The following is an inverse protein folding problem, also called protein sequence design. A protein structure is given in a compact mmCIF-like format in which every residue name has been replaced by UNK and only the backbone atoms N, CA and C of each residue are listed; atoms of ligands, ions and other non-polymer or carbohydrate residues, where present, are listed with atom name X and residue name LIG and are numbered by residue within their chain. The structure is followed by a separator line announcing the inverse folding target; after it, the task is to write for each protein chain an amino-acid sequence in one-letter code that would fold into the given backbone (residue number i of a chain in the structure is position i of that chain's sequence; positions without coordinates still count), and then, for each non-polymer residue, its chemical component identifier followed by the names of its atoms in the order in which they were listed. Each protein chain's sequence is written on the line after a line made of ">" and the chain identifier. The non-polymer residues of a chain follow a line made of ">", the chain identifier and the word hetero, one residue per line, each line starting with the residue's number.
data_IF_923532611598
#
_entry.id   IF_923532611598
#
_cell.length_a   1.000
_cell.length_b   1.000
_cell.length_c   1.000
_cell.angle_alpha   90.00
_cell.angle_beta   90.00
_cell.angle_gamma   90.00
#
_symmetry.space_group_name_H-M   'P 1'
#
loop_
_entity.id
_entity.type
_entity.pdbx_description
1 polymer ?
#
# COMPACT_ATOMS: atom_id res chain seq x y z
N UNK A 1 -20.37 51.45 20.17
CA UNK A 1 -20.07 50.34 21.37
C UNK A 1 -20.74 49.02 20.85
N UNK A 2 -20.29 48.42 20.02
CA UNK A 2 -21.63 47.34 19.80
C UNK A 2 -20.73 45.88 19.91
N UNK A 3 -21.33 45.47 21.04
CA UNK A 3 -21.64 44.26 21.75
C UNK A 3 -21.64 42.91 20.81
N UNK A 4 -21.06 42.36 20.16
CA UNK A 4 -21.27 40.84 19.49
C UNK A 4 -21.74 39.83 20.58
N UNK A 5 -23.03 39.51 20.57
CA UNK A 5 -23.27 38.14 21.28
C UNK A 5 -22.90 37.10 20.45
N UNK A 6 -22.08 36.23 21.54
CA UNK A 6 -21.66 35.19 21.14
C UNK A 6 -22.75 34.03 21.69
N UNK A 7 -23.43 33.54 20.69
CA UNK A 7 -24.42 32.59 21.07
C UNK A 7 -23.95 31.48 21.37
N UNK A 8 -23.90 31.21 22.81
CA UNK A 8 -23.79 29.77 23.36
C UNK A 8 -24.86 29.04 22.84
N UNK A 9 -24.38 28.19 22.22
CA UNK A 9 -25.35 26.97 22.24
C UNK A 9 -24.98 26.53 23.24
N UNK A 10 -25.32 26.36 24.57
CA UNK A 10 -25.28 25.21 25.51
C UNK A 10 -25.66 23.95 25.19
N UNK A 11 -24.21 23.33 24.77
CA UNK A 11 -24.42 21.42 24.80
C UNK A 11 -23.95 21.45 26.03
N UNK A 12 -25.05 20.70 26.90
CA UNK A 12 -24.70 20.49 27.83
C UNK A 12 -22.87 20.02 28.47
N UNK A 13 -21.95 20.55 28.96
CA UNK A 13 -21.27 19.95 29.42
C UNK A 13 -20.74 18.44 29.71
N UNK A 14 -21.57 18.06 30.42
CA UNK A 14 -21.91 16.64 30.70
C UNK A 14 -21.88 15.46 29.40
N UNK A 15 -22.63 16.18 28.84
CA UNK A 15 -23.28 15.15 27.55
C UNK A 15 -22.18 15.40 26.52
N UNK A 16 -21.38 16.16 26.26
CA UNK A 16 -20.27 16.68 25.71
C UNK A 16 -19.27 15.86 26.52
N UNK A 17 -18.64 15.79 27.83
CA UNK A 17 -18.15 14.67 27.98
C UNK A 17 -18.38 13.44 28.16
N UNK A 18 -19.46 12.98 28.67
CA UNK A 18 -19.65 11.35 27.91
C UNK A 18 -19.65 11.07 26.63
N UNK A 19 -19.80 12.05 25.38
CA UNK A 19 -19.78 11.93 24.43
C UNK A 19 -18.11 11.61 23.95
N UNK A 20 -17.49 12.25 24.67
CA UNK A 20 -16.21 11.89 24.58
C UNK A 20 -15.75 10.77 24.85
N UNK A 21 -15.86 10.24 25.98
CA UNK A 21 -15.28 9.37 26.80
C UNK A 21 -15.63 8.56 25.95
N UNK A 22 -16.97 8.09 25.53
CA UNK A 22 -16.95 6.67 24.43
C UNK A 22 -16.98 6.64 22.93
N UNK A 23 -16.55 7.54 22.92
CA UNK A 23 -16.46 7.55 21.46
C UNK A 23 -15.82 6.66 20.70
N UNK A 24 -14.64 6.52 21.53
CA UNK A 24 -13.44 5.62 21.22
C UNK A 24 -13.79 3.96 21.12
N UNK A 25 -14.99 3.96 22.64
CA UNK A 25 -15.07 2.60 22.72
C UNK A 25 -16.19 1.63 21.38
N UNK A 26 -17.31 2.84 21.86
CA UNK A 26 -18.09 2.59 20.48
C UNK A 26 -17.79 2.38 19.22
N UNK A 27 -16.65 3.41 18.79
CA UNK A 27 -16.32 2.86 17.28
C UNK A 27 -15.15 1.42 17.43
N UNK A 28 -14.45 1.03 18.37
CA UNK A 28 -13.98 -0.39 18.25
C UNK A 28 -15.00 -1.04 19.04
N UNK A 29 -16.43 -1.50 19.13
CA UNK A 29 -17.30 -2.00 19.37
C UNK A 29 -18.14 -2.14 18.08
N UNK A 30 -18.35 -1.21 17.17
CA UNK A 30 -18.83 -0.74 15.71
C UNK A 30 -18.00 -1.90 14.53
N UNK A 31 -16.37 -2.02 15.11
CA UNK A 31 -15.79 -2.24 13.85
C UNK A 31 -14.82 -3.99 14.01
N UNK A 32 -15.03 -4.23 15.71
CA UNK A 32 -14.40 -5.17 16.19
C UNK A 32 -14.68 -6.81 15.60
N UNK A 33 -16.02 -6.18 15.38
CA UNK A 33 -16.93 -7.87 14.56
C UNK A 33 -16.08 -8.13 13.13
N UNK A 34 -15.65 -7.16 12.45
CA UNK A 34 -14.95 -7.26 11.16
C UNK A 34 -13.45 -7.26 11.39
N UNK A 35 -12.82 -7.46 12.17
CA UNK A 35 -11.31 -7.18 12.11
C UNK A 35 -11.11 -8.76 12.63
N UNK A 36 -9.72 -9.33 11.76
CA UNK A 36 -9.67 -10.52 11.99
C UNK A 36 -7.84 -10.28 12.11
N UNK A 37 -7.70 -11.43 12.67
CA UNK A 37 -6.35 -11.86 12.84
C UNK A 37 -5.69 -13.06 11.51
N UNK A 38 -4.41 -12.71 11.10
CA UNK A 38 -4.00 -13.56 9.65
C UNK A 38 -2.82 -14.41 10.56
N UNK A 39 -3.20 -15.76 10.14
CA UNK A 39 -1.53 -16.36 10.42
C UNK A 39 -1.07 -17.44 8.95
N UNK A 40 0.24 -16.96 8.66
CA UNK A 40 0.43 -17.35 7.21
C UNK A 40 1.87 -18.51 8.00
N UNK A 41 1.73 -19.90 7.16
CA UNK A 41 2.94 -20.49 7.40
C UNK A 41 3.04 -21.23 6.05
N UNK A 42 4.31 -21.57 5.70
CA UNK A 42 4.91 -21.76 4.41
C UNK A 42 6.46 -22.68 4.68
N UNK A 43 6.09 -23.94 4.42
CA UNK A 43 7.37 -24.93 4.32
C UNK A 43 8.35 -24.09 3.04
N UNK A 44 9.62 -24.61 3.97
CA UNK A 44 10.73 -24.25 3.03
C UNK A 44 11.85 -25.62 2.87
N UNK A 45 11.99 -25.76 1.75
CA UNK A 45 12.66 -26.49 1.65
C UNK A 45 14.38 -26.55 0.62
N UNK A 46 15.23 -26.18 1.29
CA UNK A 46 16.54 -26.39 0.79
C UNK A 46 17.50 -27.25 0.50
N UNK A 47 17.86 -26.53 -0.66
CA UNK A 47 19.18 -27.64 -1.13
C UNK A 47 20.78 -28.40 -0.38
N UNK A 48 20.62 -29.07 -0.46
CA UNK A 48 22.09 -29.67 0.34
C UNK A 48 22.86 -29.84 -0.51
N UNK A 49 24.34 -29.28 -0.18
CA UNK A 49 25.89 -29.79 -0.71
C UNK A 49 25.68 -30.85 -1.42
N UNK A 50 25.12 -31.76 -1.39
CA UNK A 50 25.52 -33.41 -2.22
C UNK A 50 24.03 -33.39 -3.31
N UNK A 51 23.37 -32.00 -3.71
CA UNK A 51 22.36 -32.43 -4.49
C UNK A 51 20.87 -32.82 -3.96
N UNK A 52 21.02 -33.20 -2.73
CA UNK A 52 19.58 -33.62 -1.94
C UNK A 52 18.56 -32.57 -1.83
N UNK A 53 17.67 -32.56 -1.08
CA UNK A 53 16.71 -31.67 -0.28
C UNK A 53 16.25 -31.65 1.09
N UNK A 54 16.62 -30.98 1.57
CA UNK A 54 15.85 -31.26 3.17
C UNK A 54 14.67 -29.70 3.68
N UNK A 55 14.07 -30.36 4.41
CA UNK A 55 13.11 -29.47 4.62
C UNK A 55 13.84 -28.21 5.57
N UNK A 56 13.77 -26.72 5.79
CA UNK A 56 14.11 -26.29 6.66
C UNK A 56 12.90 -25.51 7.61
N UNK A 57 13.34 -25.08 8.68
CA UNK A 57 12.47 -24.44 9.46
C UNK A 57 11.39 -23.32 8.70
N UNK A 58 10.26 -24.07 8.47
CA UNK A 58 8.98 -22.99 8.29
C UNK A 58 9.11 -21.58 8.33
N UNK A 59 8.79 -20.81 7.66
CA UNK A 59 8.63 -19.33 7.53
C UNK A 59 7.16 -19.27 8.32
N UNK A 60 6.66 -18.70 9.22
CA UNK A 60 5.40 -18.35 9.93
C UNK A 60 5.49 -17.18 10.29
N UNK A 61 4.56 -16.14 9.64
CA UNK A 61 3.92 -14.61 10.08
C UNK A 61 2.69 -14.40 10.61
N UNK A 62 2.42 -13.48 11.48
CA UNK A 62 1.16 -13.26 12.05
C UNK A 62 1.03 -11.39 11.70
N UNK A 63 -0.03 -11.56 11.00
CA UNK A 63 -1.02 -9.96 11.04
C UNK A 63 -2.39 -9.98 11.40
N UNK A 64 -2.81 -8.75 10.95
CA UNK A 64 -3.93 -8.35 11.23
C UNK A 64 -4.78 -8.25 9.55
N UNK A 65 -6.27 -8.41 9.42
CA UNK A 65 -7.15 -7.76 8.50
C UNK A 65 -8.66 -7.31 9.07
N UNK A 66 -9.27 -6.87 7.61
CA UNK A 66 -10.16 -6.73 8.42
C UNK A 66 -11.40 -7.25 6.77
N UNK A 67 -12.43 -8.12 7.57
CA UNK A 67 -13.60 -8.30 6.17
C UNK A 67 -14.38 -7.18 5.88
N UNK A 68 -14.62 -7.05 4.81
CA UNK A 68 -14.98 -5.89 3.35
C UNK A 68 -16.68 -6.32 3.27
N UNK A 69 -16.76 -7.97 3.02
CA UNK A 69 -17.94 -8.00 2.87
C UNK A 69 -18.39 -9.25 3.08
N UNK A 70 -19.65 -9.23 3.02
CA UNK A 70 -20.53 -10.65 4.12
C UNK A 70 -20.17 -11.96 3.44
N UNK A 71 -19.74 -11.55 2.18
CA UNK A 71 -19.29 -13.29 1.29
C UNK A 71 -17.88 -13.27 1.80
N UNK A 72 -16.99 -12.25 2.78
CA UNK A 72 -16.14 -13.12 3.25
C UNK A 72 -14.77 -12.70 2.01
N UNK A 73 -14.64 -11.45 1.73
CA UNK A 73 -13.52 -10.55 1.13
C UNK A 73 -12.71 -9.98 2.41
N UNK A 74 -11.27 -10.03 2.36
CA UNK A 74 -10.44 -9.44 3.51
C UNK A 74 -9.87 -8.84 2.94
N UNK A 75 -9.66 -7.52 3.44
CA UNK A 75 -7.99 -6.30 2.90
C UNK A 75 -7.01 -6.54 4.27
N UNK A 76 -5.86 -7.01 3.80
CA UNK A 76 -4.84 -6.82 4.57
C UNK A 76 -3.34 -6.53 3.71
N UNK A 77 -2.17 -6.17 4.18
CA UNK A 77 -1.29 -5.42 3.67
C UNK A 77 -0.73 -6.97 2.98
N UNK A 78 0.19 -6.90 1.65
CA UNK A 78 0.85 -7.79 0.86
C UNK A 78 1.80 -8.78 1.44
N UNK A 79 2.67 -7.61 1.85
CA UNK A 79 3.53 -8.15 3.00
C UNK A 79 3.41 -9.24 4.16
N UNK A 80 2.18 -9.25 5.09
CA UNK A 80 2.00 -10.48 5.52
C UNK A 80 1.53 -11.70 4.92
N UNK A 81 1.19 -11.64 3.51
CA UNK A 81 0.92 -12.98 3.01
C UNK A 81 2.36 -13.31 2.16
N UNK A 82 3.00 -12.89 1.63
CA UNK A 82 4.13 -13.05 0.56
C UNK A 82 5.71 -12.50 1.08
N UNK A 83 6.96 -13.31 1.84
CA UNK A 83 8.06 -12.58 1.73
C UNK A 83 9.05 -12.33 0.21
N UNK A 84 9.85 -11.37 0.38
CA UNK A 84 10.57 -11.37 -0.90
C UNK A 84 11.73 -12.45 -0.47
N UNK A 85 11.51 -13.93 -0.97
CA UNK A 85 11.86 -15.36 -0.37
C UNK A 85 13.14 -15.41 -1.60
N UNK A 86 14.65 -15.61 -1.34
CA UNK A 86 15.47 -15.73 -1.95
C UNK A 86 15.52 -16.46 -3.29
N UNK A 87 16.01 -16.25 -4.23
CA UNK A 87 16.16 -17.35 -5.61
C UNK A 87 16.72 -18.90 -5.09
N UNK A 88 17.36 -19.15 -4.15
CA UNK A 88 18.19 -20.08 -3.70
C UNK A 88 17.06 -21.22 -2.87
N UNK A 89 15.76 -20.94 -2.82
CA UNK A 89 15.00 -21.55 -1.77
C UNK A 89 14.01 -22.38 -2.42
N UNK A 90 13.25 -23.34 -2.63
CA UNK A 90 12.23 -23.65 -3.17
C UNK A 90 11.16 -23.64 -1.78
N UNK A 91 10.27 -22.98 -2.30
CA UNK A 91 8.68 -23.18 -1.70
C UNK A 91 7.84 -23.55 -1.89
N UNK A 92 7.01 -23.90 -0.85
CA UNK A 92 5.66 -24.99 -1.31
C UNK A 92 4.52 -24.10 -1.40
N UNK A 93 3.28 -24.36 -1.25
CA UNK A 93 1.86 -23.46 -1.35
C UNK A 93 2.18 -22.41 0.17
N UNK A 94 1.71 -21.22 0.17
CA UNK A 94 1.60 -20.52 1.53
C UNK A 94 0.07 -21.24 2.38
N UNK A 95 0.42 -21.41 3.25
CA UNK A 95 -1.23 -21.97 3.91
C UNK A 95 -1.34 -20.92 4.53
N UNK A 96 -2.42 -19.82 4.85
CA UNK A 96 -3.14 -18.97 5.05
C UNK A 96 -4.54 -19.45 5.93
N UNK A 97 -4.47 -18.59 7.24
CA UNK A 97 -5.23 -19.15 8.02
C UNK A 97 -5.70 -17.63 8.74
N UNK A 98 -6.93 -17.75 8.51
CA UNK A 98 -7.90 -16.61 9.01
C UNK A 98 -8.52 -16.91 10.32
N UNK A 99 -8.16 -16.05 11.54
CA UNK A 99 -9.31 -16.46 12.49
C UNK A 99 -10.06 -14.92 12.90
N UNK A 100 -11.11 -15.71 12.98
CA UNK A 100 -12.13 -14.45 12.86
C UNK A 100 -13.10 -14.39 14.35
N UNK A 101 -13.00 -12.98 15.29
CA UNK A 101 -13.71 -12.77 16.12
C UNK A 101 -14.73 -13.65 16.73
N UNK A 102 -14.77 -14.14 17.90
CA UNK A 102 -15.34 -15.40 18.75
C UNK A 102 -14.09 -16.84 18.37
N UNK A 103 -12.93 -16.53 17.85
CA UNK A 103 -11.91 -17.81 17.74
C UNK A 103 -12.31 -18.88 16.64
N UNK A 104 -13.05 -18.53 15.88
CA UNK A 104 -13.27 -19.93 14.49
C UNK A 104 -11.80 -19.33 13.62
N UNK A 105 -11.90 -20.19 12.90
CA UNK A 105 -10.81 -20.47 12.37
C UNK A 105 -10.91 -20.82 10.72
N UNK A 106 -10.58 -20.51 9.78
CA UNK A 106 -10.75 -20.78 8.00
C UNK A 106 -9.84 -20.19 7.53
N UNK A 107 -9.72 -21.81 6.25
CA UNK A 107 -8.52 -21.48 5.41
C UNK A 107 -8.85 -20.02 4.15
N UNK A 108 -8.02 -19.67 4.21
CA UNK A 108 -7.83 -18.52 3.02
C UNK A 108 -7.10 -18.78 1.94
N UNK A 109 -8.21 -18.38 0.53
CA UNK A 109 -7.18 -18.47 -0.68
C UNK A 109 -7.11 -17.03 -0.73
N UNK A 110 -5.07 -16.58 -1.57
CA UNK A 110 -5.44 -15.53 -1.81
C UNK A 110 -6.39 -14.75 -3.72
N UNK A 111 -7.16 -13.78 -3.72
CA UNK A 111 -7.48 -13.33 -4.52
C UNK A 111 -7.18 -12.59 -5.41
N UNK A 112 -6.35 -11.97 -4.88
CA UNK A 112 -5.16 -10.97 -5.26
C UNK A 112 -3.87 -10.02 -4.34
N UNK A 113 -2.82 -10.19 -5.13
CA UNK A 113 -1.95 -9.54 -4.36
C UNK A 113 -0.98 -8.20 -5.32
N UNK A 114 -0.90 -7.06 -4.76
CA UNK A 114 -0.46 -6.11 -5.28
C UNK A 114 0.81 -5.72 -4.43
N UNK A 115 2.31 -6.12 -4.67
CA UNK A 115 3.50 -6.30 -3.71
C UNK A 115 3.77 -4.56 -3.27
N UNK A 116 3.83 -3.65 -4.31
CA UNK A 116 3.81 -2.40 -5.21
C UNK A 116 2.99 -1.47 -4.31
N UNK A 117 1.69 -1.39 -3.74
CA UNK A 117 1.01 -0.87 -2.54
C UNK A 117 1.10 -1.35 -1.61
N UNK A 118 1.66 -2.34 -1.32
CA UNK A 118 1.50 -3.42 0.28
C UNK A 118 0.07 -3.80 0.12
N UNK A 119 -0.59 -4.58 -0.60
CA UNK A 119 -2.38 -4.44 -0.31
C UNK A 119 -2.36 -5.82 -0.74
N UNK A 120 -2.98 -6.26 -0.17
CA UNK A 120 -3.48 -7.94 -0.45
C UNK A 120 -5.27 -8.44 -0.10
N UNK A 121 -5.54 -8.64 -1.18
CA UNK A 121 -7.11 -9.43 -1.07
C UNK A 121 -7.26 -10.69 -0.58
N UNK A 122 -7.95 -11.48 0.55
CA UNK A 122 -7.60 -12.66 0.59
C UNK A 122 -9.22 -13.16 0.31
N UNK A 123 -9.52 -14.56 0.56
CA UNK A 123 -10.75 -14.73 0.56
C UNK A 123 -11.51 -16.09 1.29
N UNK A 124 -12.02 -16.13 2.29
CA UNK A 124 -12.48 -17.14 3.27
C UNK A 124 -14.01 -17.65 2.53
N UNK A 125 -14.17 -18.95 3.38
CA UNK A 125 -15.61 -19.57 2.35
C UNK A 125 -16.62 -19.69 3.44
N UNK A 126 -17.56 -18.73 3.16
CA UNK A 126 -19.36 -18.79 4.38
C UNK A 126 -19.22 -17.57 3.62
N UNK A 127 -20.81 -16.76 4.33
CA UNK A 127 -21.92 -16.13 4.56
C UNK A 127 -22.29 -15.77 5.66
N UNK A 128 -22.38 -14.22 5.13
CA UNK A 128 -22.92 -13.29 6.54
C UNK A 128 -22.34 -13.08 7.79
N UNK A 129 -20.71 -12.77 6.97
CA UNK A 129 -19.43 -12.69 8.05
C UNK A 129 -20.13 -10.82 8.20
N UNK A 130 -19.73 -10.78 9.42
CA UNK A 130 -19.69 -9.27 9.95
C UNK A 130 -18.64 -8.59 9.24
N UNK A 131 -18.66 -7.35 8.36
CA UNK A 131 -17.74 -6.50 8.20
C UNK A 131 -17.07 -5.04 8.51
N UNK A 132 -16.33 -4.84 7.86
CA UNK A 132 -15.95 -3.40 8.26
C UNK A 132 -16.80 -2.25 7.24
N UNK A 133 -17.02 -1.32 7.91
CA UNK A 133 -17.60 0.02 7.07
C UNK A 133 -16.38 0.70 6.16
N UNK A 134 -16.19 0.94 5.24
CA UNK A 134 -15.49 1.95 4.44
C UNK A 134 -15.47 3.43 5.08
N UNK A 135 -15.18 4.59 5.14
CA UNK A 135 -15.14 5.25 4.96
C UNK A 135 -14.66 6.31 4.05
N UNK A 136 -13.99 7.63 4.26
CA UNK A 136 -13.62 8.05 2.99
C UNK A 136 -12.03 8.63 3.75
N UNK A 137 -11.16 8.61 3.06
CA UNK A 137 -10.05 9.09 3.25
C UNK A 137 -9.32 10.30 2.84
N UNK A 138 -10.24 10.82 2.12
CA UNK A 138 -10.09 12.21 1.01
C UNK A 138 -11.03 13.46 1.97
N UNK A 139 -11.77 12.70 3.41
CA UNK A 139 -12.51 13.97 4.05
C UNK A 139 -11.65 14.10 5.70
N UNK A 140 -10.94 13.25 5.52
CA UNK A 140 -9.62 12.55 6.81
C UNK A 140 -9.39 13.73 6.90
N UNK A 141 -8.98 14.71 8.19
CA UNK A 141 -8.21 16.02 8.70
C UNK A 141 -7.41 15.88 10.00
N UNK A 142 -6.38 16.61 9.95
CA UNK A 142 -5.62 16.17 10.92
C UNK A 142 -6.01 16.67 12.42
N UNK A 143 -6.09 15.92 13.60
CA UNK A 143 -6.41 16.25 14.80
C UNK A 143 -7.67 15.12 15.09
N UNK A 144 -8.28 14.87 14.19
CA UNK A 144 -9.22 13.71 14.02
C UNK A 144 -8.79 12.68 14.71
N UNK A 145 -9.80 11.91 15.67
CA UNK A 145 -9.30 10.16 16.20
C UNK A 145 -9.17 9.18 15.12
N UNK A 146 -7.96 8.39 15.51
CA UNK A 146 -7.63 7.33 14.33
C UNK A 146 -7.22 6.37 15.93
N UNK A 147 -7.84 5.49 15.48
CA UNK A 147 -7.98 4.13 16.11
C UNK A 147 -7.60 3.12 15.44
N UNK A 148 -6.37 2.53 15.45
CA UNK A 148 -5.40 1.32 14.99
C UNK A 148 -6.23 0.00 16.04
N UNK A 149 -6.71 -0.85 14.91
CA UNK A 149 -7.10 -2.36 15.25
C UNK A 149 -6.22 -3.34 15.02
N UNK A 150 -5.92 -4.49 15.88
CA UNK A 150 -5.34 -5.78 15.18
C UNK A 150 -5.34 -6.78 16.01
N UNK A 151 -4.41 -8.22 15.48
CA UNK A 151 -4.43 -8.40 16.64
C UNK A 151 -3.03 -9.44 16.29
N UNK A 152 -2.25 -8.81 17.58
CA UNK A 152 -0.75 -8.60 17.30
C UNK A 152 -0.33 -9.72 17.90
N UNK A 153 -0.56 -11.30 17.85
CA UNK A 153 -0.01 -11.87 18.84
C UNK A 153 -0.66 -13.08 18.46
N UNK A 154 -1.47 -13.49 17.95
CA UNK A 154 -1.80 -15.23 17.11
C UNK A 154 -2.89 -15.37 18.71
N UNK A 155 -3.53 -14.91 19.86
CA UNK A 155 -4.50 -15.15 20.55
C UNK A 155 -5.25 -16.19 20.20
N UNK A 156 -4.99 -17.13 19.55
CA UNK A 156 -6.15 -17.87 19.46
C UNK A 156 -6.63 -18.80 20.50
N UNK A 157 -6.03 -18.51 21.52
CA UNK A 157 -6.12 -20.09 22.57
C UNK A 157 -7.17 -19.83 23.15
N UNK A 158 -8.68 -18.38 22.89
CA UNK A 158 -9.23 -17.93 23.89
C UNK A 158 -10.12 -17.83 23.15
N UNK A 159 -12.08 -18.43 23.77
CA UNK A 159 -12.84 -18.26 22.70
C UNK A 159 -13.71 -16.96 23.21
N UNK A 160 -13.00 -15.70 23.92
CA UNK A 160 -13.25 -14.19 23.80
C UNK A 160 -12.25 -13.24 22.83
N UNK A 161 -11.87 -13.77 21.50
CA UNK A 161 -11.04 -13.20 20.78
C UNK A 161 -11.64 -11.62 20.66
N UNK A 162 -11.03 -10.70 20.56
CA UNK A 162 -10.82 -9.32 20.61
C UNK A 162 -10.23 -8.89 20.20
N UNK A 163 -9.61 -7.61 19.07
CA UNK A 163 -9.19 -7.35 18.54
C UNK A 163 -8.55 -6.19 19.42
N UNK A 164 -6.78 -6.14 19.43
CA UNK A 164 -6.31 -4.92 20.29
C UNK A 164 -6.29 -3.43 19.85
N UNK A 165 -7.04 -2.54 20.35
CA UNK A 165 -7.01 -1.12 19.96
C UNK A 165 -5.86 -0.49 20.64
N UNK A 166 -5.32 0.92 19.48
CA UNK A 166 -4.51 2.16 20.13
C UNK A 166 -5.44 3.07 19.23
N UNK A 167 -5.31 4.01 20.52
CA UNK A 167 -6.14 5.49 20.19
C UNK A 167 -4.94 6.54 19.71
N UNK A 168 -5.13 7.26 18.96
CA UNK A 168 -4.11 8.45 18.80
C UNK A 168 -5.11 9.67 17.75
N UNK A 169 -4.31 10.20 17.23
CA UNK A 169 -4.76 11.40 16.28
C UNK A 169 -4.14 11.06 14.77
N UNK A 170 -4.78 11.82 14.01
CA UNK A 170 -3.99 12.15 12.50
C UNK A 170 -2.87 13.14 12.64
N UNK A 171 -1.69 12.74 12.56
CA UNK A 171 -0.76 13.45 12.85
C UNK A 171 -0.71 14.71 11.44
N UNK A 172 -0.52 13.61 10.44
CA UNK A 172 -0.35 14.02 9.05
C UNK A 172 -1.26 13.26 7.97
N UNK A 173 -1.51 14.17 6.99
CA UNK A 173 -1.95 13.33 5.48
C UNK A 173 -1.36 13.69 4.66
N UNK A 174 -1.17 13.06 3.44
CA UNK A 174 -0.61 13.00 2.51
C UNK A 174 1.02 13.07 2.78
N UNK A 175 1.57 12.39 3.41
CA UNK A 175 2.59 11.35 3.86
C UNK A 175 3.95 11.22 2.78
N UNK A 176 3.91 11.71 2.09
CA UNK A 176 5.28 11.21 0.71
C UNK A 176 6.50 10.59 1.62
N UNK A 177 7.03 9.19 0.44
CA UNK A 177 8.16 8.81 1.22
C UNK A 177 8.65 8.29 -0.30
N UNK A 178 8.17 8.49 -0.97
CA UNK A 178 8.08 7.97 -2.53
C UNK A 178 8.11 6.29 -2.59
N UNK A 179 8.46 5.85 -3.46
CA UNK A 179 9.15 4.31 -3.78
C UNK A 179 10.35 3.81 -2.68
N UNK A 180 9.80 3.09 -1.99
CA UNK A 180 10.81 2.47 -1.24
C UNK A 180 12.14 1.34 -1.86
N UNK A 181 13.33 2.32 -1.81
CA UNK A 181 14.49 1.58 -2.79
C UNK A 181 14.62 -0.04 -2.15
N UNK A 182 14.48 -0.41 -1.00
CA UNK A 182 14.88 -1.62 -0.63
C UNK A 182 13.53 -2.21 -0.88
N UNK A 183 12.15 -2.15 -0.91
CA UNK A 183 11.18 -3.15 -0.63
C UNK A 183 10.35 -2.84 -2.01
N UNK A 184 10.79 -1.75 -3.13
CA UNK A 184 9.77 -1.68 -3.77
C UNK A 184 8.75 -0.86 -3.66
N UNK A 185 8.05 -0.63 -2.64
CA UNK A 185 6.66 -0.37 -2.39
C UNK A 185 6.63 1.16 -2.45
N UNK A 186 5.42 1.45 -2.92
CA UNK A 186 4.89 2.70 -2.62
C UNK A 186 4.41 3.22 -1.61
N UNK A 187 5.00 4.44 -0.79
CA UNK A 187 4.60 5.31 0.42
C UNK A 187 4.35 6.29 0.35
N UNK A 188 3.22 6.71 -0.17
CA UNK A 188 3.00 7.67 -1.01
C UNK A 188 1.69 8.31 -0.42
N UNK A 189 1.29 9.23 -0.35
CA UNK A 189 -0.01 10.05 -0.01
C UNK A 189 -0.58 9.07 1.53
N UNK A 190 0.38 8.48 2.68
CA UNK A 190 -0.01 7.74 3.37
C UNK A 190 -0.48 8.82 4.79
N UNK A 191 -1.91 8.41 5.36
CA UNK A 191 -2.38 8.95 6.88
C UNK A 191 -0.94 8.37 7.69
N UNK A 192 -0.08 9.61 8.55
CA UNK A 192 0.52 9.38 9.69
C UNK A 192 -0.25 9.68 10.86
N UNK A 193 -0.58 8.68 11.76
CA UNK A 193 -1.51 8.85 13.15
C UNK A 193 0.10 8.60 14.35
N UNK A 194 -0.31 9.27 15.47
CA UNK A 194 0.58 8.51 17.07
C UNK A 194 -0.10 7.32 17.26
N UNK A 195 -1.47 6.61 16.68
CA UNK A 195 -1.68 5.52 17.36
C UNK A 195 -0.57 4.77 17.41
N UNK A 196 -0.41 3.89 18.65
CA UNK A 196 0.59 3.08 18.88
C UNK A 196 0.70 1.88 17.84
N UNK A 197 1.39 1.82 16.56
CA UNK A 197 1.07 0.24 16.05
C UNK A 197 2.26 -0.50 16.45
N UNK A 198 1.91 -1.49 16.07
CA UNK A 198 2.86 -2.33 16.78
C UNK A 198 3.20 -4.20 15.90
N UNK A 199 4.23 -4.67 15.83
CA UNK A 199 4.01 -5.97 14.90
C UNK A 199 2.69 -7.01 15.36
N UNK A 200 2.39 -7.45 13.89
CA UNK A 200 0.92 -7.65 14.41
C UNK A 200 -0.84 -6.70 14.27
N UNK A 201 -0.45 -5.18 14.11
CA UNK A 201 -1.00 -4.53 13.73
C UNK A 201 -1.16 -4.20 12.27
N UNK A 202 -0.39 -4.42 11.47
CA UNK A 202 -0.17 -4.54 10.46
C UNK A 202 -1.26 -5.29 9.73
N UNK A 203 -1.82 -4.53 8.49
CA UNK A 203 -2.60 -4.99 8.16
C UNK A 203 -4.33 -4.80 8.47
N UNK A 204 -4.34 -4.39 9.41
CA UNK A 204 -5.64 -3.93 10.25
C UNK A 204 -6.05 -2.49 10.14
N UNK A 205 -7.48 -2.35 9.99
CA UNK A 205 -8.37 -1.20 9.67
C UNK A 205 -7.68 -0.18 10.87
N UNK A 206 -7.27 1.03 10.19
CA UNK A 206 -7.17 2.40 11.03
C UNK A 206 -8.65 2.85 11.03
N UNK A 207 -9.32 3.23 12.35
CA UNK A 207 -10.51 3.73 12.07
C UNK A 207 -10.56 4.92 12.66
N UNK A 208 -12.13 5.70 11.89
CA UNK A 208 -12.39 7.09 12.59
C UNK A 208 -13.15 6.83 13.91
N UNK A 209 -14.04 7.93 14.62
CA UNK A 209 -14.55 8.30 15.94
C UNK A 209 -16.03 7.49 15.50
N UNK A 210 -16.58 7.08 14.44
CA UNK A 210 -17.39 6.28 14.03
C UNK A 210 -17.36 4.77 13.93
N UNK A 211 -15.93 4.11 13.81
CA UNK A 211 -15.72 3.08 13.53
C UNK A 211 -15.80 2.19 12.02
N UNK A 212 -15.46 3.48 11.32
CA UNK A 212 -14.91 3.72 9.83
C UNK A 212 -14.18 3.49 9.02
N UNK A 213 -13.60 2.87 8.56
CA UNK A 213 -12.59 2.57 8.40
C UNK A 213 -11.63 3.56 7.15
N UNK A 214 -10.72 4.03 7.82
CA UNK A 214 -10.09 5.55 6.58
C UNK A 214 -8.71 4.73 6.40
N UNK A 215 -8.30 3.98 6.89
CA UNK A 215 -6.89 3.55 6.59
C UNK A 215 -6.43 2.32 6.77
N UNK A 216 -5.47 1.42 6.21
CA UNK A 216 -5.05 0.13 6.71
C UNK A 216 -3.34 0.14 7.14
N UNK A 217 -3.55 0.22 8.65
CA UNK A 217 -2.35 0.05 8.98
C UNK A 217 -1.07 -0.73 8.39
N UNK A 218 0.11 -0.38 8.22
CA UNK A 218 0.93 -0.75 7.48
C UNK A 218 2.69 -0.79 8.34
N UNK A 219 2.98 0.17 8.53
CA UNK A 219 4.45 0.06 9.44
C UNK A 219 4.54 1.58 10.23
N UNK A 220 5.36 1.47 11.02
CA UNK A 220 5.87 2.62 11.84
C UNK A 220 7.26 2.70 11.17
N UNK A 221 7.74 4.01 11.80
CA UNK A 221 9.14 4.31 11.10
C UNK A 221 10.22 3.35 12.04
N UNK A 222 11.19 2.66 12.11
CA UNK A 222 12.14 2.19 12.87
C UNK A 222 13.02 3.59 13.68
N UNK A 223 13.18 3.54 15.05
CA UNK A 223 13.78 4.69 15.17
C UNK A 223 12.92 5.81 15.67
N UNK A 224 11.99 5.95 15.29
CA UNK A 224 11.11 6.84 15.93
C UNK A 224 9.62 6.66 16.82
N UNK A 225 9.77 7.25 17.84
CA UNK A 225 8.07 6.98 18.72
C UNK A 225 7.23 7.64 18.06
N UNK A 226 6.12 7.26 18.02
CA UNK A 226 4.62 7.31 17.86
C UNK A 226 4.71 8.10 16.41
N UNK A 227 5.22 7.71 15.11
CA UNK A 227 5.32 7.68 13.94
C UNK A 227 4.94 6.14 13.04
N UNK A 228 3.59 6.48 13.20
CA UNK A 228 2.85 5.60 12.24
C UNK A 228 1.87 5.81 11.54
N UNK A 229 1.89 4.89 10.09
CA UNK A 229 1.26 5.36 8.66
C UNK A 229 0.47 3.96 8.45
N UNK A 230 -0.46 4.66 7.60
CA UNK A 230 -1.70 3.68 7.03
C UNK A 230 -1.83 3.71 5.94
N UNK A 231 -2.12 3.19 5.03
CA UNK A 231 -2.56 3.05 3.49
C UNK A 231 -3.76 3.92 3.45
N UNK A 232 -4.29 4.88 2.92
CA UNK A 232 -5.45 5.42 2.69
C UNK A 232 -6.63 4.41 1.88
N UNK A 233 -7.81 4.04 2.87
CA UNK A 233 -8.61 3.28 2.21
C UNK A 233 -8.95 3.82 1.07
N UNK A 234 -9.53 4.65 0.17
CA UNK A 234 -9.64 5.00 -0.68
C UNK A 234 -9.13 4.33 -2.07
N UNK A 235 -7.33 4.49 -1.88
CA UNK A 235 -6.71 4.10 -2.64
C UNK A 235 -6.59 2.36 -2.73
N UNK A 236 -7.18 1.81 -1.39
CA UNK A 236 -7.00 0.37 -1.25
C UNK A 236 -8.00 -0.23 -1.75
N UNK A 237 -9.46 0.71 -1.37
CA UNK A 237 -10.70 0.39 -2.18
C UNK A 237 -10.51 -0.34 -3.89
N UNK A 238 -9.69 0.61 -4.52
CA UNK A 238 -9.44 0.71 -6.28
C UNK A 238 -8.43 -0.32 -6.65
N UNK A 239 -7.43 -0.77 -5.69
CA UNK A 239 -6.78 -1.29 -5.25
C UNK A 239 -7.41 -2.57 -5.28
N UNK A 240 -8.29 -2.72 -4.14
CA UNK A 240 -8.83 -4.08 -4.10
C UNK A 240 -9.88 -4.61 -4.79
N UNK A 241 -10.78 -3.86 -5.58
CA UNK A 241 -11.79 -3.93 -6.94
C UNK A 241 -11.09 -4.52 -8.29
N UNK A 242 -9.94 -3.82 -8.28
CA UNK A 242 -8.46 -4.30 -9.81
C UNK A 242 -8.38 -5.73 -9.22
N UNK A 243 -7.91 -6.21 -7.79
CA UNK A 243 -7.65 -7.66 -7.58
C UNK A 243 -8.55 -8.50 -7.38
N UNK A 244 -9.82 -7.85 -7.26
CA UNK A 244 -11.39 -8.89 -6.87
C UNK A 244 -11.80 -9.42 -8.35
N UNK A 245 -11.15 -8.56 -9.56
CA UNK A 245 -11.35 -8.63 -11.11
C UNK A 245 -10.44 -9.45 -12.02
N UNK A 246 -9.35 -9.46 -11.58
CA UNK A 246 -8.11 -9.61 -12.07
C UNK A 246 -7.14 -10.63 -11.37
N UNK A 247 -7.18 -10.55 -10.37
CA UNK A 247 -6.02 -11.29 -9.45
C UNK A 247 -4.98 -10.47 -9.19
N UNK A 248 -4.48 -9.71 -10.00
CA UNK A 248 -3.21 -9.40 -10.26
C UNK A 248 -2.96 -7.70 -10.76
N UNK A 249 -2.72 -6.35 -10.32
CA UNK A 249 -2.09 -5.49 -10.74
C UNK A 249 -1.22 -5.21 -12.41
N UNK A 250 -1.24 -5.28 -13.12
CA UNK A 250 -0.36 -4.90 -14.02
C UNK A 250 0.33 -3.42 -14.39
N UNK A 251 1.16 -3.35 -13.51
CA UNK A 251 1.76 -1.84 -14.03
C UNK A 251 3.03 -1.66 -15.12
N UNK A 252 3.24 -2.99 -16.09
CA UNK A 252 4.11 -3.26 -16.65
C UNK A 252 3.61 -2.25 -18.01
N UNK A 253 4.95 -1.44 -18.34
CA UNK A 253 4.70 -0.29 -19.51
C UNK A 253 5.90 -0.47 -20.29
N UNK A 254 5.77 -0.06 -21.62
CA UNK A 254 6.87 0.31 -22.01
C UNK A 254 6.94 1.79 -22.80
N UNK A 255 8.23 2.34 -22.63
CA UNK A 255 8.36 3.75 -23.32
C UNK A 255 8.86 3.55 -25.22
N UNK A 256 8.95 2.37 -25.64
CA UNK A 256 9.67 2.12 -26.38
C UNK A 256 10.94 2.84 -26.75
N UNK A 257 11.62 2.94 -26.10
CA UNK A 257 12.93 3.58 -26.02
C UNK A 257 14.02 2.80 -25.01
N UNK A 258 15.23 2.54 -25.08
CA UNK A 258 16.18 2.38 -24.33
C UNK A 258 16.95 3.86 -23.94
N UNK A 259 17.45 3.85 -22.59
CA UNK A 259 17.73 5.12 -22.18
C UNK A 259 18.89 5.06 -21.25
N UNK A 260 20.28 5.69 -21.07
CA UNK A 260 21.37 5.32 -20.14
C UNK A 260 21.21 7.06 -19.38
N UNK A 261 21.58 6.65 -17.90
CA UNK A 261 22.02 7.73 -17.23
C UNK A 261 23.37 9.00 -17.69
N UNK A 262 23.26 9.99 -17.74
CA UNK A 262 24.31 11.00 -18.22
C UNK A 262 24.25 12.40 -17.74
N UNK A 263 25.48 12.89 -17.70
CA UNK A 263 25.97 13.77 -16.82
C UNK A 263 25.77 15.12 -18.16
N UNK A 264 25.33 15.94 -17.53
CA UNK A 264 25.22 17.39 -18.90
C UNK A 264 25.06 18.40 -18.27
N UNK A 265 25.01 19.80 -19.37
CA UNK A 265 25.40 20.88 -18.58
C UNK A 265 26.52 21.56 -18.36
N UNK A 266 26.77 22.52 -18.59
CA UNK A 266 28.53 23.15 -18.83
C UNK A 266 29.71 23.16 -17.67
N UNK A 267 28.84 22.82 -16.40
CA UNK A 267 29.71 22.03 -15.47
C UNK A 267 29.62 20.53 -15.17
N UNK A 268 28.74 19.98 -15.86
CA UNK A 268 28.91 18.82 -15.73
C UNK A 268 28.06 18.01 -14.58
N UNK A 269 27.76 18.82 -14.00
CA UNK A 269 26.82 18.96 -12.70
C UNK A 269 25.53 18.37 -13.03
N UNK A 270 24.94 18.21 -13.82
CA UNK A 270 23.29 17.54 -13.84
C UNK A 270 23.16 16.14 -14.31
N UNK A 271 22.33 15.41 -13.82
CA UNK A 271 22.21 14.12 -14.34
C UNK A 271 20.82 14.08 -15.09
N UNK A 272 20.78 13.37 -16.05
CA UNK A 272 19.24 12.63 -16.81
C UNK A 272 19.40 11.73 -17.80
N UNK A 273 18.85 11.00 -18.53
CA UNK A 273 18.38 10.15 -19.18
C UNK A 273 18.90 9.87 -20.45
N UNK A 274 20.21 10.19 -20.99
CA UNK A 274 20.37 9.95 -22.49
C UNK A 274 19.42 9.14 -23.35
N UNK A 275 18.92 9.25 -24.59
CA UNK A 275 18.33 7.99 -25.14
C UNK A 275 19.21 7.72 -26.13
N UNK A 276 19.34 6.06 -25.81
CA UNK A 276 20.32 6.09 -27.00
C UNK A 276 19.84 5.48 -28.30
N UNK A 277 18.35 4.72 -27.81
CA UNK A 277 17.68 3.85 -29.11
C UNK A 277 16.24 4.28 -29.08
N UNK A 278 15.30 4.59 -29.94
CA UNK A 278 14.45 4.85 -29.90
C UNK A 278 13.73 3.54 -30.80
N UNK A 279 12.94 2.78 -30.65
CA UNK A 279 12.30 1.49 -30.78
C UNK A 279 10.69 1.59 -31.55
N UNK A 280 10.39 2.08 -32.77
CA UNK A 280 9.20 2.78 -32.96
C UNK A 280 7.97 1.37 -33.85
N UNK A 281 8.95 0.46 -33.43
CA UNK A 281 8.07 -0.57 -33.52
C UNK A 281 7.34 -1.56 -32.22
N UNK A 282 7.42 -0.85 -31.22
CA UNK A 282 6.64 -1.25 -29.99
C UNK A 282 5.55 -0.49 -29.94
N UNK A 283 4.63 -0.74 -29.20
CA UNK A 283 3.76 -0.83 -28.77
C UNK A 283 3.43 0.68 -28.06
N UNK A 284 4.49 1.28 -27.73
CA UNK A 284 4.69 2.81 -27.12
C UNK A 284 4.24 3.68 -28.16
N UNK A 285 3.54 4.67 -28.66
CA UNK A 285 4.04 6.30 -29.39
C UNK A 285 4.51 7.14 -28.85
N UNK A 286 5.66 7.09 -29.87
CA UNK A 286 6.93 8.03 -29.24
C UNK A 286 7.34 8.77 -30.41
N UNK A 287 6.70 9.23 -30.97
CA UNK A 287 6.53 9.85 -32.59
C UNK A 287 7.71 11.19 -32.27
N UNK A 288 7.45 11.87 -30.66
CA UNK A 288 8.20 13.25 -30.58
C UNK A 288 9.59 12.84 -29.81
N UNK A 289 10.33 11.73 -29.77
CA UNK A 289 11.02 11.28 -29.00
C UNK A 289 12.42 10.95 -29.91
N UNK A 290 13.76 11.44 -30.18
CA UNK A 290 14.64 11.40 -30.94
C UNK A 290 16.28 10.80 -30.49
N UNK A 291 16.76 9.98 -30.67
CA UNK A 291 18.10 9.65 -30.14
C UNK A 291 19.10 10.52 -29.85
N UNK A 292 19.42 10.67 -29.03
CA UNK A 292 20.10 11.88 -28.35
C UNK A 292 19.87 12.96 -27.45
N UNK A 293 17.80 12.84 -27.18
CA UNK A 293 17.61 13.72 -26.87
C UNK A 293 18.10 13.07 -24.91
N UNK A 294 18.02 13.88 -23.86
CA UNK A 294 17.97 13.45 -22.66
C UNK A 294 16.88 14.34 -21.98
N UNK A 295 15.98 13.22 -21.33
CA UNK A 295 14.94 13.25 -20.22
C UNK A 295 15.58 13.68 -19.09
N UNK A 296 14.91 14.70 -18.54
CA UNK A 296 15.10 15.97 -17.30
C UNK A 296 14.21 15.26 -16.44
N UNK A 297 12.62 15.35 -17.07
CA UNK A 297 11.62 15.20 -16.11
C UNK A 297 10.41 14.32 -17.14
N UNK A 298 9.68 14.42 -15.99
CA UNK A 298 8.17 12.93 -16.25
C UNK A 298 7.04 13.52 -15.64
N UNK A 299 5.78 13.53 -16.00
CA UNK A 299 5.08 14.68 -15.68
C UNK A 299 5.55 15.91 -14.67
N UNK A 300 6.52 16.64 -14.80
CA UNK A 300 6.98 17.71 -13.89
C UNK A 300 7.75 16.85 -12.53
N UNK A 301 8.06 16.00 -12.47
CA UNK A 301 8.78 15.42 -11.81
C UNK A 301 10.08 15.09 -12.30
N UNK A 302 11.34 15.87 -11.26
CA UNK A 302 12.75 15.77 -12.49
C UNK A 302 13.25 14.08 -12.21
N UNK A 303 14.33 13.95 -13.36
CA UNK A 303 14.29 12.48 -12.91
C UNK A 303 16.33 12.24 -13.52
N UNK A 304 16.65 11.43 -12.39
CA UNK A 304 17.88 11.69 -12.60
C UNK A 304 18.48 9.78 -13.27
N UNK A 305 17.76 9.03 -12.71
CA UNK A 305 17.51 7.53 -12.59
C UNK A 305 16.26 6.93 -13.70
N UNK A 306 16.29 5.86 -13.77
CA UNK A 306 15.22 4.84 -14.42
C UNK A 306 14.58 4.45 -13.24
N UNK A 307 15.05 4.50 -11.47
CA UNK A 307 14.29 3.87 -11.40
C UNK A 307 13.11 5.23 -10.41
N UNK A 308 13.63 6.28 -10.50
CA UNK A 308 12.85 7.40 -10.55
C UNK A 308 11.44 7.58 -11.25
N UNK A 309 12.00 6.93 -12.80
CA UNK A 309 11.01 7.34 -13.54
C UNK A 309 10.11 5.93 -13.18
N UNK A 310 10.27 5.08 -12.75
CA UNK A 310 9.52 3.67 -11.96
C UNK A 310 8.41 4.21 -11.14
N UNK A 311 9.39 5.27 -10.24
CA UNK A 311 9.04 5.82 -8.54
C UNK A 311 7.66 6.60 -9.55
N UNK A 312 7.54 7.44 -10.36
CA UNK A 312 6.81 8.57 -10.71
C UNK A 312 5.41 7.30 -11.60
N UNK A 313 5.76 6.57 -12.37
CA UNK A 313 4.87 5.68 -12.77
C UNK A 313 3.86 5.18 -12.05
N UNK A 314 4.59 4.27 -11.13
CA UNK A 314 3.71 3.78 -9.70
C UNK A 314 3.07 5.24 -8.68
N UNK A 315 3.43 6.37 -8.51
CA UNK A 315 3.10 7.34 -7.99
C UNK A 315 1.70 7.81 -8.33
N UNK A 316 1.52 8.18 -9.85
CA UNK A 316 0.84 8.03 -10.52
C UNK A 316 -0.20 7.42 -11.27
N UNK A 317 0.32 5.90 -10.49
CA UNK A 317 -0.92 5.34 -10.98
C UNK A 317 -0.70 4.82 -12.51
N UNK A 318 -0.24 5.29 -13.29
CA UNK A 318 0.30 4.90 -14.66
C UNK A 318 0.49 3.52 -15.52
N UNK A 319 -0.49 3.14 -16.70
CA UNK A 319 -0.47 2.24 -16.86
C UNK A 319 -0.54 2.45 -18.61
N UNK A 320 -0.06 0.96 -19.13
CA UNK A 320 -0.09 1.09 -20.68
C UNK A 320 -1.59 1.55 -21.82
N UNK A 321 -1.06 2.33 -22.31
CA UNK A 321 -2.30 3.62 -23.23
C UNK A 321 -2.38 4.65 -22.49
N UNK A 322 -1.95 4.73 -21.13
CA UNK A 322 -1.71 6.26 -20.68
C UNK A 322 -0.87 7.35 -21.13
N UNK A 323 -0.88 8.42 -21.93
CA UNK A 323 -0.45 9.66 -22.15
C UNK A 323 0.75 9.78 -21.37
N UNK A 324 1.74 10.21 -21.51
CA UNK A 324 2.57 11.40 -20.52
C UNK A 324 3.10 12.07 -21.10
N UNK A 325 3.49 13.39 -20.08
CA UNK A 325 4.30 14.06 -20.96
C UNK A 325 5.84 14.30 -19.86
N UNK A 326 6.68 14.75 -21.13
CA UNK A 326 8.38 14.53 -20.65
C UNK A 326 9.11 15.80 -20.75
N UNK A 327 9.67 15.92 -20.41
CA UNK A 327 11.15 17.49 -20.62
C UNK A 327 12.13 16.98 -21.00
N UNK A 328 12.45 16.80 -22.24
CA UNK A 328 13.93 16.72 -22.39
C UNK A 328 14.66 17.95 -22.88
N UNK A 329 15.80 17.50 -23.13
CA UNK A 329 16.50 18.81 -23.73
C UNK A 329 17.58 18.15 -24.94
N UNK A 330 16.83 18.79 -25.98
CA UNK A 330 17.75 18.60 -27.63
C UNK A 330 18.10 20.02 -27.93
N UNK A 331 19.15 19.45 -28.59
CA UNK A 331 20.24 20.70 -29.49
C UNK A 331 20.60 21.48 -27.99
N UNK A 332 20.62 21.82 -27.03
CA UNK A 332 20.46 22.88 -26.15
C UNK A 332 19.35 23.15 -25.42
N UNK A 333 17.99 23.16 -26.30
CA UNK A 333 16.59 23.58 -25.39
C UNK A 333 15.89 22.80 -25.10
N UNK A 334 15.20 23.35 -24.51
CA UNK A 334 14.28 22.18 -23.33
C UNK A 334 13.08 22.11 -24.39
N UNK A 335 12.71 21.39 -24.62
CA UNK A 335 11.07 21.14 -25.25
C UNK A 335 10.44 19.84 -24.61
N UNK A 336 8.67 19.95 -24.42
CA UNK A 336 7.93 19.17 -23.74
C UNK A 336 7.52 18.47 -24.96
N UNK A 337 7.79 17.07 -24.40
CA UNK A 337 7.17 15.67 -25.51
C UNK A 337 5.88 15.15 -24.84
N UNK A 338 5.29 14.33 -25.77
CA UNK A 338 4.10 13.32 -25.41
C UNK A 338 4.21 12.38 -25.60
N UNK A 339 4.08 11.23 -24.82
CA UNK A 339 4.83 9.39 -25.48
C UNK A 339 3.36 8.98 -24.59
N UNK A 340 2.54 8.20 -25.51
CA UNK A 340 1.97 7.11 -24.91
C UNK A 340 2.26 5.69 -24.27
N UNK A 341 2.66 5.66 -23.56
CA UNK A 341 3.05 4.13 -22.33
C UNK A 341 2.58 2.77 -23.35
N UNK A 342 3.32 2.02 -23.81
CA UNK A 342 2.90 0.95 -24.30
C UNK A 342 3.07 -0.15 -23.55
N UNK A 343 2.41 -1.60 -24.03
CA UNK A 343 2.71 -2.91 -23.15
C UNK A 343 3.82 -3.79 -23.71
N UNK A 344 4.50 -4.02 -22.12
CA UNK A 344 5.45 -4.97 -22.52
C UNK A 344 4.74 -6.24 -22.77
N UNK A 345 4.98 -7.34 -23.70
CA UNK A 345 4.33 -8.61 -24.14
C UNK A 345 5.28 -9.61 -23.48
N UNK A 346 6.57 -9.41 -23.77
CA UNK A 346 7.76 -10.67 -23.61
C UNK A 346 8.15 -10.21 -22.24
N UNK A 347 8.04 -11.15 -21.02
CA UNK A 347 8.74 -11.54 -19.87
C UNK A 347 9.97 -11.40 -19.41
N UNK A 348 11.12 -11.50 -21.05
CA UNK A 348 12.34 -11.88 -20.76
C UNK A 348 13.82 -10.43 -20.82
N UNK A 349 12.71 -9.40 -19.79
CA UNK A 349 13.81 -8.27 -20.12
C UNK A 349 13.87 -8.06 -18.52
N UNK A 350 13.38 -8.09 -17.02
CA UNK A 350 13.53 -8.29 -16.40
C UNK A 350 14.20 -8.73 -15.34
N UNK A 351 15.66 -9.61 -15.55
CA UNK A 351 16.48 -9.99 -14.53
C UNK A 351 17.83 -9.38 -14.31
#
# INVERSE_FOLDING_TARGET
>A
MLFFACNDSNLDRNEVLISKDTAISNAVEIASPGVVGIYRSQEIVGRTRWGGYRNLKPISSNGSGFIISKDGYILTNAHNIKDNVSSKVFTTDINITVVVPGGQTYNASIAGIDMISDIALLKINGNDFDYCNFGDSDLVKVGEWAIALGNPRNLISNAQYQPIASAGIISAINADFNVDSQSGKLLDNMIQTDASLNPGNSGGPLIDSNGDVIGINTFMKADSQNLGFAIPINFAKKIANELKLRGVIDRRVSFGLSATQYIYGENRDQLGLFIDRVDYADSARNEELYRGDIIIAVEGYRIESLEEIKAVLIKLDLRAGDDIKMTVIRENDFENVSLTLGKIWNLEVLN
#
